data_IF_843267118883
#
_entry.id   IF_843267118883
#
_cell.length_a   1.000
_cell.length_b   1.000
_cell.length_c   1.000
_cell.angle_alpha   90.00
_cell.angle_beta   90.00
_cell.angle_gamma   90.00
#
_symmetry.space_group_name_H-M   'P 1'
#
loop_
_entity.id
_entity.type
_entity.pdbx_description
1 polymer ?
#
# COMPACT_ATOMS: atom_id res chain seq x y z
N UNK A 1 -97.92 -15.34 -40.61
CA UNK A 1 -98.09 -16.75 -39.69
C UNK A 1 -96.98 -16.66 -38.56
N UNK A 2 -98.34 -15.98 -37.44
CA UNK A 2 -97.53 -15.69 -36.44
C UNK A 2 -96.83 -15.31 -35.47
N UNK A 3 -97.53 -14.52 -34.54
CA UNK A 3 -96.88 -13.30 -33.84
C UNK A 3 -96.21 -14.87 -32.11
N UNK A 4 -94.77 -14.39 -32.10
CA UNK A 4 -94.68 -14.68 -30.87
C UNK A 4 -92.96 -13.91 -30.43
N UNK A 5 -92.95 -12.86 -29.67
CA UNK A 5 -93.15 -12.53 -28.12
C UNK A 5 -93.07 -11.41 -27.43
N UNK A 6 -93.97 -11.31 -26.29
CA UNK A 6 -93.50 -9.90 -25.72
C UNK A 6 -92.59 -9.55 -24.63
N UNK A 7 -92.30 -8.48 -24.08
CA UNK A 7 -91.72 -8.23 -22.25
C UNK A 7 -90.20 -8.35 -21.90
N UNK A 8 -90.29 -6.90 -21.65
CA UNK A 8 -89.93 -5.60 -20.40
C UNK A 8 -88.94 -6.29 -19.53
N UNK A 9 -87.70 -6.33 -19.52
CA UNK A 9 -87.77 -5.48 -18.13
C UNK A 9 -85.93 -5.18 -17.74
N UNK A 10 -85.79 -3.68 -16.95
CA UNK A 10 -84.55 -3.24 -16.59
C UNK A 10 -84.10 -3.98 -16.05
N UNK A 11 -82.59 -3.79 -16.27
CA UNK A 11 -81.44 -3.68 -14.78
C UNK A 11 -80.08 -3.16 -14.94
N UNK A 12 -80.21 -2.03 -14.62
CA UNK A 12 -78.74 -1.21 -14.59
C UNK A 12 -77.57 -2.43 -13.55
N UNK A 13 -76.47 -2.71 -13.78
CA UNK A 13 -74.81 -2.66 -13.15
C UNK A 13 -73.80 -2.56 -14.15
N UNK A 14 -73.35 -1.54 -13.71
CA UNK A 14 -71.36 -0.73 -14.09
C UNK A 14 -70.39 -1.77 -13.77
N UNK A 15 -69.86 -2.54 -14.47
CA UNK A 15 -68.60 -3.02 -14.35
C UNK A 15 -68.36 -4.04 -15.35
N UNK A 16 -67.16 -3.94 -16.16
CA UNK A 16 -65.83 -3.85 -16.03
C UNK A 16 -65.05 -3.39 -17.42
N UNK A 17 -64.39 -2.00 -16.97
CA UNK A 17 -62.88 -1.99 -16.90
C UNK A 17 -62.21 -1.83 -18.11
N UNK A 18 -61.42 -0.90 -18.37
CA UNK A 18 -61.18 -0.44 -19.95
C UNK A 18 -59.32 -0.93 -19.67
N UNK A 19 -58.73 -1.58 -20.82
CA UNK A 19 -57.53 -1.61 -20.74
C UNK A 19 -56.80 -0.29 -21.46
N UNK A 20 -55.99 0.69 -20.31
CA UNK A 20 -55.20 1.01 -21.13
C UNK A 20 -53.49 1.35 -20.48
N UNK A 21 -52.52 0.89 -20.86
CA UNK A 21 -51.28 1.24 -21.90
C UNK A 21 -50.58 2.20 -20.13
N UNK A 22 -50.10 1.53 -20.10
CA UNK A 22 -48.87 2.84 -19.03
C UNK A 22 -47.65 2.23 -19.17
N UNK A 23 -47.04 2.87 -20.63
CA UNK A 23 -45.39 2.88 -20.87
C UNK A 23 -45.07 4.44 -19.96
N UNK A 24 -44.97 3.54 -18.87
CA UNK A 24 -43.40 4.65 -17.93
C UNK A 24 -42.66 5.18 -18.86
N UNK A 25 -41.57 5.67 -19.52
CA UNK A 25 -40.69 6.38 -20.31
C UNK A 25 -40.05 6.68 -18.89
N UNK A 26 -39.06 5.76 -18.20
CA UNK A 26 -38.35 6.31 -17.18
C UNK A 26 -37.30 6.56 -18.49
N UNK A 27 -37.34 8.16 -18.76
CA UNK A 27 -36.31 8.84 -18.70
C UNK A 27 -34.66 8.74 -17.30
N UNK A 28 -34.28 7.04 -17.58
CA UNK A 28 -32.95 7.15 -16.84
C UNK A 28 -32.31 8.43 -17.22
N UNK A 29 -32.41 9.17 -16.41
CA UNK A 29 -30.30 10.04 -16.19
C UNK A 29 -29.38 8.85 -16.00
N UNK A 30 -29.13 8.49 -16.66
CA UNK A 30 -28.00 7.48 -16.75
C UNK A 30 -27.10 8.39 -16.44
N UNK A 31 -26.42 8.94 -14.90
CA UNK A 31 -25.20 9.59 -14.69
C UNK A 31 -24.43 8.74 -14.77
N UNK A 32 -23.17 8.48 -15.67
CA UNK A 32 -22.11 7.65 -15.91
C UNK A 32 -21.53 8.02 -14.52
N UNK A 33 -21.65 6.88 -13.62
CA UNK A 33 -20.62 7.17 -12.29
C UNK A 33 -19.28 7.17 -12.38
N UNK A 34 -18.62 8.47 -12.34
CA UNK A 34 -17.51 8.08 -12.23
C UNK A 34 -16.63 7.60 -11.09
N UNK A 35 -16.08 6.22 -11.41
CA UNK A 35 -15.56 5.41 -10.90
C UNK A 35 -13.86 5.56 -10.53
N UNK A 36 -13.94 4.95 -9.48
CA UNK A 36 -12.28 4.96 -9.21
C UNK A 36 -11.83 4.18 -10.27
N UNK A 37 -10.32 3.92 -10.37
CA UNK A 37 -9.51 3.09 -11.30
C UNK A 37 -8.54 2.97 -10.18
N UNK A 38 -8.26 1.10 -10.21
CA UNK A 38 -6.84 1.14 -9.03
C UNK A 38 -5.91 0.82 -9.97
N UNK A 39 -4.77 0.75 -9.41
CA UNK A 39 -3.20 0.43 -10.06
C UNK A 39 -2.55 -0.69 -9.12
N UNK A 40 -2.34 -1.76 -9.01
CA UNK A 40 -1.61 -2.34 -7.85
C UNK A 40 -0.20 -2.79 -8.60
N UNK A 41 0.98 -2.96 -7.64
CA UNK A 41 1.96 -3.48 -8.03
C UNK A 41 2.89 -3.73 -6.66
N UNK A 42 3.59 -4.56 -7.04
CA UNK A 42 4.87 -5.09 -6.32
C UNK A 42 6.24 -4.70 -6.20
N UNK A 43 6.35 -3.67 -5.30
CA UNK A 43 7.69 -3.21 -5.65
C UNK A 43 8.55 -3.17 -4.35
N UNK A 44 10.00 -2.63 -4.62
CA UNK A 44 11.26 -2.53 -3.94
C UNK A 44 11.39 -0.75 -3.57
N UNK A 45 11.11 -0.85 -2.24
CA UNK A 45 11.24 0.51 -1.72
C UNK A 45 12.95 0.44 -0.70
N UNK A 46 13.59 1.22 -1.61
CA UNK A 46 15.49 1.63 -0.79
C UNK A 46 14.51 1.79 0.73
N UNK A 47 15.62 1.42 1.67
CA UNK A 47 15.36 1.41 3.52
C UNK A 47 16.68 1.22 3.87
N UNK A 48 16.84 2.55 4.86
CA UNK A 48 18.05 2.64 5.75
C UNK A 48 17.48 2.34 6.95
N UNK A 49 18.11 1.54 7.86
CA UNK A 49 17.65 1.63 9.55
C UNK A 49 19.07 1.84 10.00
N UNK A 50 18.44 2.68 11.47
CA UNK A 50 19.12 3.44 12.21
C UNK A 50 18.67 2.99 13.83
N UNK A 51 19.20 1.61 14.06
CA UNK A 51 18.76 1.11 15.36
C UNK A 51 20.19 1.30 15.98
N UNK A 52 19.76 1.34 17.49
CA UNK A 52 20.21 1.32 18.68
C UNK A 52 20.04 0.20 20.06
N UNK A 53 21.46 -0.07 19.78
CA UNK A 53 21.48 -1.66 20.65
C UNK A 53 21.90 -1.72 22.44
N UNK A 54 21.01 -1.67 23.57
CA UNK A 54 21.68 -1.30 24.71
C UNK A 54 21.84 -2.19 25.92
N UNK A 55 22.67 -2.04 26.83
CA UNK A 55 22.43 -3.60 27.90
C UNK A 55 21.77 -2.49 29.23
N UNK A 56 20.63 -2.83 29.79
CA UNK A 56 20.46 -2.04 31.12
C UNK A 56 21.00 -2.78 32.43
N UNK A 57 21.25 -4.07 32.06
CA UNK A 57 21.27 -5.22 33.20
C UNK A 57 22.30 -6.26 32.02
N UNK A 58 23.57 -6.55 33.21
CA UNK A 58 24.41 -7.73 32.35
C UNK A 58 24.36 -8.95 33.36
N UNK A 59 23.10 -9.31 34.19
CA UNK A 59 23.14 -10.26 34.97
C UNK A 59 23.32 -11.71 35.00
N UNK A 60 24.51 -12.97 35.76
CA UNK A 60 24.31 -13.94 35.12
C UNK A 60 23.33 -15.07 34.95
N UNK A 61 22.02 -15.06 35.66
CA UNK A 61 20.69 -15.49 35.46
C UNK A 61 19.74 -14.09 35.36
N UNK A 62 18.32 -14.33 34.82
CA UNK A 62 18.41 -15.20 33.26
C UNK A 62 19.33 -14.26 32.35
N UNK A 63 20.34 -13.70 32.43
CA UNK A 63 20.86 -13.70 30.92
C UNK A 63 20.67 -11.79 30.96
N UNK A 64 21.63 -11.50 29.74
CA UNK A 64 21.35 -10.07 29.82
C UNK A 64 20.23 -9.87 29.17
N UNK A 65 19.33 -8.16 29.70
CA UNK A 65 18.44 -7.84 28.86
C UNK A 65 18.73 -6.77 28.26
N UNK A 66 18.97 -6.88 26.60
CA UNK A 66 19.10 -6.08 25.48
C UNK A 66 17.73 -5.49 25.19
N UNK A 67 18.22 -4.15 25.26
CA UNK A 67 16.93 -3.18 24.12
C UNK A 67 17.35 -2.90 22.73
N UNK A 68 15.87 -2.88 21.99
CA UNK A 68 16.55 -2.76 20.40
C UNK A 68 15.56 -1.61 20.40
N UNK A 69 16.01 -0.45 19.91
CA UNK A 69 14.97 0.95 19.28
C UNK A 69 15.77 1.75 18.06
N UNK A 70 14.95 2.52 17.46
CA UNK A 70 15.61 2.88 16.21
C UNK A 70 14.15 3.44 15.34
N UNK A 71 15.08 3.63 13.91
CA UNK A 71 13.83 4.33 13.39
C UNK A 71 14.64 3.55 11.80
N UNK A 72 13.38 3.65 10.80
CA UNK A 72 13.18 3.08 9.29
C UNK A 72 12.62 4.30 8.68
N UNK A 73 13.82 4.72 7.95
CA UNK A 73 14.04 5.62 6.85
C UNK A 73 13.66 5.17 5.64
N UNK A 74 12.48 5.32 5.11
CA UNK A 74 12.00 5.41 3.58
C UNK A 74 12.45 6.22 2.71
N UNK A 75 13.55 5.88 1.31
CA UNK A 75 13.35 6.66 0.42
C UNK A 75 12.18 7.12 -0.30
N UNK A 76 12.49 7.89 -1.02
CA UNK A 76 11.59 8.56 -2.04
C UNK A 76 10.60 7.40 -3.18
N UNK A 77 9.57 7.65 -3.21
CA UNK A 77 8.96 7.00 -4.39
C UNK A 77 8.12 7.66 -5.67
N UNK A 78 8.46 7.89 -6.99
CA UNK A 78 7.40 8.27 -7.86
C UNK A 78 6.48 8.06 -8.50
N UNK A 79 5.89 8.69 -9.03
CA UNK A 79 4.81 7.88 -9.99
C UNK A 79 4.77 8.72 -11.55
N UNK A 80 3.86 8.46 -12.69
CA UNK A 80 3.69 9.28 -13.52
C UNK A 80 1.92 9.13 -13.71
N UNK A 81 1.51 10.12 -13.93
CA UNK A 81 0.47 9.82 -14.86
C UNK A 81 0.40 10.47 -16.90
N UNK A 82 0.26 9.27 -17.39
CA UNK A 82 0.21 9.53 -18.60
C UNK A 82 -1.04 9.88 -19.41
N UNK A 83 -1.28 11.07 -20.46
CA UNK A 83 -2.45 11.32 -20.89
C UNK A 83 -2.05 10.69 -22.74
N UNK A 84 -2.46 9.73 -22.84
CA UNK A 84 -2.26 9.68 -24.49
C UNK A 84 -3.88 9.95 -25.15
N UNK A 85 -3.83 10.95 -26.21
CA UNK A 85 -5.20 11.42 -27.08
C UNK A 85 -4.59 10.15 -28.52
N UNK A 86 -5.47 9.34 -28.96
CA UNK A 86 -5.73 9.28 -30.30
C UNK A 86 -7.10 8.99 -30.67
N UNK A 87 -6.97 10.17 -31.63
CA UNK A 87 -8.23 10.55 -31.88
C UNK A 87 -7.99 10.45 -33.68
N UNK A 88 -8.28 8.54 -34.11
CA UNK A 88 -8.34 8.43 -35.08
C UNK A 88 -9.38 9.56 -35.98
N UNK A 89 -8.97 10.12 -36.95
CA UNK A 89 -10.44 11.07 -37.83
C UNK A 89 -9.98 12.59 -37.99
N UNK A 90 -9.12 12.95 -37.57
CA UNK A 90 -9.25 14.28 -38.57
C UNK A 90 -8.14 15.62 -37.64
N UNK A 91 -7.20 15.04 -36.82
CA UNK A 91 -6.00 15.96 -36.35
C UNK A 91 -4.80 14.73 -36.05
N UNK A 92 -3.77 14.64 -36.95
CA UNK A 92 -2.90 14.05 -36.38
C UNK A 92 -2.05 14.61 -35.15
N UNK A 93 -2.37 14.45 -34.21
CA UNK A 93 -1.69 14.78 -32.74
C UNK A 93 -2.04 13.83 -31.71
N UNK A 94 -0.80 13.30 -31.59
CA UNK A 94 -0.87 12.26 -30.63
C UNK A 94 0.53 12.44 -29.85
N UNK A 95 -0.26 13.60 -28.69
CA UNK A 95 0.64 14.06 -27.64
C UNK A 95 0.04 12.88 -26.14
N UNK A 96 1.30 12.75 -25.86
CA UNK A 96 1.91 12.06 -24.71
C UNK A 96 2.22 12.56 -23.73
N UNK A 97 1.40 13.74 -22.94
CA UNK A 97 1.36 14.22 -21.59
C UNK A 97 1.59 13.41 -20.65
N UNK A 98 2.78 13.56 -20.26
CA UNK A 98 3.45 12.77 -18.78
C UNK A 98 3.34 13.91 -17.67
N UNK A 99 2.84 13.52 -16.60
CA UNK A 99 3.28 14.11 -15.41
C UNK A 99 3.42 13.70 -14.01
N UNK A 100 4.71 13.60 -13.73
CA UNK A 100 5.45 13.17 -12.19
C UNK A 100 4.37 13.65 -11.12
N UNK A 101 4.03 12.56 -10.24
CA UNK A 101 3.23 12.75 -8.90
C UNK A 101 4.53 11.83 -7.85
N UNK A 102 4.85 12.68 -7.03
CA UNK A 102 5.59 12.35 -5.85
C UNK A 102 4.54 11.20 -4.98
N UNK A 103 4.72 9.72 -4.86
CA UNK A 103 4.11 9.28 -4.36
C UNK A 103 4.75 8.98 -2.69
N UNK A 104 5.65 8.91 -2.61
CA UNK A 104 6.44 9.19 -0.96
C UNK A 104 7.68 9.86 -1.33
N UNK A 105 7.21 11.03 -0.40
CA UNK A 105 8.80 11.96 0.00
C UNK A 105 9.74 11.01 0.46
N UNK A 106 10.74 11.45 0.46
CA UNK A 106 12.41 10.95 0.44
C UNK A 106 12.37 11.24 2.09
N UNK A 107 12.46 9.93 2.97
CA UNK A 107 13.36 10.69 4.20
C UNK A 107 11.69 10.26 5.27
N UNK A 108 10.60 9.75 4.85
CA UNK A 108 9.57 9.23 5.79
C UNK A 108 10.27 8.28 7.06
N UNK A 109 9.78 8.48 7.98
CA UNK A 109 10.59 7.72 9.16
C UNK A 109 9.52 6.78 10.13
N UNK A 110 9.85 5.86 9.88
CA UNK A 110 8.60 4.81 10.87
C UNK A 110 9.64 4.08 12.02
N UNK A 111 9.43 5.08 13.13
CA UNK A 111 9.98 4.60 14.84
C UNK A 111 9.64 3.40 15.41
N UNK A 112 10.37 2.42 15.65
CA UNK A 112 10.04 1.66 15.94
C UNK A 112 10.48 1.76 17.78
N UNK A 113 9.57 1.31 18.69
CA UNK A 113 9.50 1.48 20.06
C UNK A 113 10.71 0.44 20.91
N UNK A 114 11.19 1.27 21.99
CA UNK A 114 11.96 0.11 22.62
C UNK A 114 11.36 -1.18 23.07
N UNK A 115 11.77 -2.43 22.16
CA UNK A 115 11.88 -3.89 22.71
C UNK A 115 12.76 -4.51 23.81
N UNK A 116 12.34 -5.10 24.39
CA UNK A 116 13.67 -5.64 25.57
C UNK A 116 13.29 -7.21 25.50
N UNK A 117 14.54 -7.28 25.14
CA UNK A 117 15.02 -9.00 24.48
C UNK A 117 14.69 -10.00 25.94
N UNK A 118 13.73 -10.94 26.10
CA UNK A 118 13.12 -11.75 27.42
C UNK A 118 14.47 -12.51 27.59
N UNK A 119 15.35 -12.01 28.20
CA UNK A 119 16.41 -12.95 29.30
C UNK A 119 17.74 -13.33 27.79
N UNK A 120 18.85 -14.19 28.13
CA UNK A 120 19.57 -14.51 27.04
C UNK A 120 20.46 -15.44 27.63
N UNK A 121 21.76 -16.03 27.22
CA UNK A 121 22.30 -16.56 28.05
C UNK A 121 23.23 -16.09 28.97
N UNK A 122 23.64 -16.96 30.21
CA UNK A 122 24.20 -16.51 31.33
C UNK A 122 25.78 -16.36 31.07
N UNK A 123 26.37 -15.39 31.73
CA UNK A 123 27.74 -14.52 31.57
C UNK A 123 28.09 -13.41 30.71
N UNK A 124 29.15 -13.55 30.15
CA UNK A 124 28.89 -12.33 28.97
C UNK A 124 29.21 -13.08 28.06
N UNK A 125 27.95 -13.04 26.89
CA UNK A 125 28.55 -13.30 26.15
C UNK A 125 28.66 -11.97 25.09
N UNK A 126 29.37 -12.61 23.29
CA UNK A 126 29.31 -12.47 22.64
C UNK A 126 27.99 -11.93 21.96
N UNK A 127 27.74 -10.39 21.96
CA UNK A 127 26.00 -10.15 21.27
C UNK A 127 26.30 -9.98 19.64
N UNK A 128 24.93 -10.61 19.02
CA UNK A 128 24.89 -10.39 17.71
C UNK A 128 23.75 -9.48 17.05
N UNK A 129 22.83 -8.69 16.26
CA UNK A 129 21.90 -8.80 15.71
C UNK A 129 22.24 -8.84 14.36
N UNK A 130 21.22 -9.78 14.07
CA UNK A 130 21.15 -9.84 12.70
C UNK A 130 19.00 -9.49 12.34
N UNK A 131 19.33 -8.83 10.70
CA UNK A 131 17.96 -7.73 10.40
C UNK A 131 17.20 -9.26 9.67
N UNK A 132 16.32 -9.79 9.68
CA UNK A 132 15.49 -10.50 8.87
C UNK A 132 13.98 -10.26 8.21
N UNK A 133 13.98 -10.49 6.88
CA UNK A 133 11.96 -9.97 6.62
C UNK A 133 11.16 -11.18 7.10
N UNK A 134 9.80 -10.76 6.80
CA UNK A 134 8.85 -11.52 7.20
C UNK A 134 8.90 -13.01 7.34
N UNK A 135 9.30 -13.13 6.52
CA UNK A 135 10.02 -15.20 6.26
C UNK A 135 10.64 -15.07 6.89
N UNK A 136 11.49 -14.78 7.68
CA UNK A 136 12.76 -15.57 8.65
C UNK A 136 13.96 -15.08 7.56
N UNK A 137 14.41 -14.92 6.29
CA UNK A 137 15.05 -14.47 5.26
C UNK A 137 16.16 -13.73 5.86
N UNK A 138 17.55 -13.88 6.28
CA UNK A 138 18.52 -12.55 6.22
C UNK A 138 18.22 -11.72 4.90
N UNK A 139 18.26 -10.20 5.78
CA UNK A 139 18.70 -8.99 4.83
C UNK A 139 19.62 -8.16 5.78
N UNK A 140 20.86 -8.66 6.25
CA UNK A 140 21.44 -8.31 6.74
C UNK A 140 22.65 -9.21 6.73
N UNK A 141 24.09 -8.98 7.10
CA UNK A 141 24.69 -10.06 7.83
C UNK A 141 24.69 -9.82 9.32
N UNK A 142 25.32 -11.03 9.83
CA UNK A 142 25.20 -10.42 11.47
C UNK A 142 26.50 -9.85 12.20
N UNK A 143 25.91 -8.94 12.81
CA UNK A 143 26.48 -7.53 13.02
C UNK A 143 27.11 -7.76 14.38
N UNK A 144 28.35 -7.80 15.07
CA UNK A 144 28.82 -7.46 16.57
C UNK A 144 28.54 -6.68 16.96
N UNK A 145 27.62 -6.61 18.06
CA UNK A 145 27.04 -5.56 18.82
C UNK A 145 28.10 -5.02 20.11
N UNK A 146 28.90 -5.92 20.43
CA UNK A 146 29.69 -6.22 21.59
C UNK A 146 29.75 -6.79 22.46
N UNK A 147 29.86 -7.13 24.01
CA UNK A 147 29.57 -8.00 25.29
C UNK A 147 28.70 -7.26 26.09
N UNK A 148 27.78 -7.85 27.00
CA UNK A 148 27.07 -7.04 28.30
C UNK A 148 27.97 -6.15 29.11
N UNK A 149 28.82 -7.39 29.92
CA UNK A 149 29.37 -6.67 30.69
C UNK A 149 30.64 -5.62 30.65
N UNK A 150 30.56 -5.12 29.56
CA UNK A 150 31.70 -4.33 28.65
C UNK A 150 30.86 -2.72 28.90
N UNK A 151 29.81 -2.61 28.95
CA UNK A 151 28.69 -1.89 28.51
C UNK A 151 28.36 -2.02 27.12
N UNK A 152 27.00 -2.56 26.99
CA UNK A 152 26.66 -2.30 25.31
C UNK A 152 25.79 -1.01 25.24
N UNK A 153 26.24 -0.46 24.15
CA UNK A 153 25.85 1.00 23.65
C UNK A 153 25.97 1.14 22.36
N UNK A 154 25.68 0.86 20.94
CA UNK A 154 25.54 0.33 19.89
C UNK A 154 24.83 1.04 18.70
N UNK A 155 25.00 1.54 17.73
CA UNK A 155 24.30 2.32 17.15
C UNK A 155 24.73 1.50 15.49
N UNK A 156 23.71 0.96 14.85
CA UNK A 156 23.63 0.09 13.88
C UNK A 156 23.32 0.47 12.49
N UNK A 157 24.05 0.90 11.29
CA UNK A 157 22.78 1.38 10.22
C UNK A 157 23.54 0.49 9.26
N UNK A 158 22.35 0.16 8.32
CA UNK A 158 22.45 -0.76 6.99
C UNK A 158 21.74 -0.27 6.30
N UNK A 159 21.95 -0.60 4.52
CA UNK A 159 20.56 -0.24 3.74
C UNK A 159 20.23 -1.41 2.87
N UNK A 160 19.19 -1.58 2.91
CA UNK A 160 18.49 -2.64 2.09
C UNK A 160 17.46 -2.25 0.70
N UNK A 161 16.70 -2.91 0.17
CA UNK A 161 15.43 -2.85 -1.04
C UNK A 161 14.91 -3.82 0.14
N UNK A 162 13.67 -2.93 0.47
CA UNK A 162 12.36 -3.70 1.31
C UNK A 162 11.30 -4.16 0.32
N UNK A 163 10.56 -5.18 0.50
CA UNK A 163 9.55 -5.17 -0.19
C UNK A 163 8.33 -4.61 0.08
N UNK A 164 7.42 -4.16 -0.77
CA UNK A 164 6.24 -3.47 -0.44
C UNK A 164 5.10 -3.65 -1.49
N UNK A 165 4.11 -3.50 -1.28
CA UNK A 165 2.71 -3.68 -2.32
C UNK A 165 2.11 -1.92 -1.87
N UNK A 166 2.08 -1.39 -3.56
CA UNK A 166 1.67 -0.33 -4.00
C UNK A 166 0.28 -0.40 -4.13
N UNK A 167 -0.52 0.21 -3.93
CA UNK A 167 -1.52 0.04 -4.17
C UNK A 167 -2.62 1.77 -4.67
N UNK A 168 -2.54 2.50 -5.65
CA UNK A 168 -2.60 3.63 -6.64
C UNK A 168 -4.53 3.78 -6.85
N UNK A 169 -5.14 4.58 -6.22
CA UNK A 169 -6.64 4.89 -6.81
C UNK A 169 -6.41 6.17 -7.44
N UNK A 170 -7.19 6.49 -8.34
CA UNK A 170 -7.16 7.11 -9.61
C UNK A 170 -8.59 7.59 -9.79
N UNK A 171 -9.02 8.86 -9.39
CA UNK A 171 -10.47 9.76 -10.04
C UNK A 171 -10.11 10.77 -10.91
N UNK A 172 -10.97 11.11 -11.57
CA UNK A 172 -11.45 12.04 -12.29
C UNK A 172 -12.86 13.04 -11.88
N UNK A 173 -11.79 14.23 -11.88
CA UNK A 173 -13.05 15.70 -11.41
C UNK A 173 -13.92 16.42 -12.89
N UNK A 174 -13.22 16.72 -13.46
CA UNK A 174 -13.60 17.42 -14.96
C UNK A 174 -13.14 16.92 -16.26
N UNK A 175 -13.99 16.34 -17.15
CA UNK A 175 -13.30 15.82 -18.16
C UNK A 175 -13.63 16.71 -19.68
N UNK A 176 -13.45 17.64 -19.48
CA UNK A 176 -14.01 19.00 -20.72
C UNK A 176 -12.67 19.18 -21.41
N UNK A 177 -13.28 19.52 -22.87
CA UNK A 177 -12.42 19.44 -24.23
C UNK A 177 -11.55 20.24 -23.79
N UNK A 178 -11.63 21.43 -23.16
CA UNK A 178 -10.82 22.82 -23.19
C UNK A 178 -9.81 22.80 -22.68
N UNK A 179 -9.98 22.28 -21.39
CA UNK A 179 -8.99 22.21 -19.89
C UNK A 179 -8.17 21.01 -19.56
N UNK A 180 -8.90 20.06 -20.14
CA UNK A 180 -8.40 18.83 -20.32
C UNK A 180 -9.07 18.43 -18.57
N UNK A 181 -8.28 16.53 -18.13
CA UNK A 181 -8.85 16.03 -17.30
C UNK A 181 -8.33 16.99 -15.67
N UNK A 182 -9.07 17.02 -14.97
CA UNK A 182 -8.54 16.93 -13.43
C UNK A 182 -8.67 15.46 -12.26
N UNK A 183 -7.81 15.48 -12.68
CA UNK A 183 -7.44 13.39 -12.04
C UNK A 183 -6.47 13.79 -10.61
N UNK A 184 -7.36 13.13 -9.73
CA UNK A 184 -7.01 13.13 -8.46
C UNK A 184 -6.07 11.45 -8.10
N UNK A 185 -5.12 11.59 -7.65
CA UNK A 185 -4.68 10.33 -7.34
C UNK A 185 -4.23 10.80 -5.70
N UNK A 186 -4.58 9.09 -5.16
CA UNK A 186 -4.30 8.91 -3.45
C UNK A 186 -3.71 7.45 -3.39
N UNK A 187 -3.48 6.90 -2.05
CA UNK A 187 -3.28 5.52 -2.01
C UNK A 187 -2.83 4.63 -0.55
N UNK A 188 -1.92 4.09 -1.12
CA UNK A 188 -0.94 3.41 0.14
C UNK A 188 -0.26 2.57 -0.27
N UNK A 189 1.01 2.09 0.28
CA UNK A 189 2.25 1.34 0.34
C UNK A 189 1.94 0.22 1.57
N UNK A 190 1.75 -0.56 1.30
CA UNK A 190 1.34 -1.71 2.42
C UNK A 190 3.00 -2.20 2.86
N UNK A 191 3.89 -2.11 3.61
CA UNK A 191 5.33 -2.62 3.62
C UNK A 191 4.92 -4.71 4.32
N UNK A 192 6.21 -4.81 3.88
CA UNK A 192 6.15 -6.38 4.48
C UNK A 192 6.57 -6.40 5.86
N UNK A 193 6.73 -7.12 6.76
CA UNK A 193 7.17 -7.29 8.27
C UNK A 193 9.07 -7.25 7.82
N UNK A 194 9.51 -6.84 9.13
CA UNK A 194 10.92 -6.58 9.48
C UNK A 194 10.84 -7.42 10.99
N UNK A 195 12.10 -7.93 11.17
CA UNK A 195 12.13 -8.64 12.60
C UNK A 195 13.94 -8.46 12.24
N UNK A 196 14.14 -8.30 13.99
CA UNK A 196 15.74 -8.40 14.76
C UNK A 196 15.68 -9.51 15.11
N UNK A 197 16.63 -10.24 15.04
CA UNK A 197 17.39 -11.19 16.03
C UNK A 197 18.53 -11.12 16.95
N UNK A 198 18.39 -11.20 18.08
CA UNK A 198 19.34 -10.80 18.96
C UNK A 198 20.17 -12.30 19.00
N UNK A 199 21.75 -12.92 18.65
CA UNK A 199 21.92 -13.60 19.02
C UNK A 199 23.29 -13.46 20.13
N UNK A 200 23.14 -14.43 20.98
CA UNK A 200 24.13 -14.63 22.27
C UNK A 200 25.04 -15.98 21.88
N UNK A 201 26.27 -15.50 21.72
CA UNK A 201 27.39 -16.93 21.94
C UNK A 201 28.53 -16.80 23.38
N UNK A 202 28.01 -17.85 24.01
CA UNK A 202 29.10 -17.71 25.13
C UNK A 202 30.59 -18.21 24.65
N UNK A 203 30.95 -18.43 23.95
CA UNK A 203 32.22 -18.76 23.43
C UNK A 203 32.68 -19.00 21.89
N UNK A 204 33.48 -17.90 21.39
CA UNK A 204 34.16 -18.18 20.19
C UNK A 204 35.32 -19.06 19.61
N UNK A 205 35.87 -19.34 21.19
CA UNK A 205 36.94 -20.29 20.75
C UNK A 205 37.48 -20.88 22.28
N UNK A 206 37.13 -21.57 23.10
CA UNK A 206 37.26 -21.87 24.05
C UNK A 206 36.43 -23.58 24.84
N UNK A 207 37.23 -23.72 25.97
CA UNK A 207 37.03 -25.48 26.44
C UNK A 207 35.48 -25.71 26.76
N UNK A 208 34.62 -25.19 26.88
CA UNK A 208 33.09 -25.75 27.30
C UNK A 208 32.11 -25.90 26.85
N UNK A 209 31.86 -27.13 26.91
CA UNK A 209 30.72 -27.81 26.23
C UNK A 209 29.65 -27.49 25.67
N UNK A 210 29.08 -26.17 26.08
CA UNK A 210 27.81 -25.87 25.83
C UNK A 210 27.74 -24.58 24.79
N UNK A 211 28.13 -24.73 23.70
CA UNK A 211 27.93 -24.20 22.11
C UNK A 211 26.71 -23.71 21.49
N UNK A 212 25.62 -23.14 22.66
CA UNK A 212 24.50 -23.25 21.60
C UNK A 212 24.14 -22.03 22.30
N UNK A 213 24.15 -21.20 20.68
CA UNK A 213 23.43 -19.67 20.90
C UNK A 213 22.18 -20.05 20.82
N UNK A 214 21.79 -18.74 21.77
CA UNK A 214 20.49 -18.52 22.26
C UNK A 214 19.99 -17.17 21.05
N UNK A 215 18.84 -17.39 20.42
CA UNK A 215 18.22 -16.55 19.90
C UNK A 215 16.76 -15.72 20.51
N UNK A 216 17.27 -14.28 20.19
CA UNK A 216 15.34 -13.58 20.12
C UNK A 216 15.05 -12.97 19.70
N UNK A 217 14.03 -13.11 18.73
CA UNK A 217 13.28 -12.40 18.14
C UNK A 217 12.57 -11.17 18.72
N UNK A 218 12.81 -9.91 17.97
CA UNK A 218 11.98 -9.08 18.03
C UNK A 218 11.49 -8.38 16.80
N UNK A 219 10.56 -7.83 16.84
CA UNK A 219 9.36 -7.51 15.93
C UNK A 219 9.96 -5.77 15.28
N UNK A 220 10.37 -5.18 14.52
CA UNK A 220 10.59 -3.93 14.39
C UNK A 220 9.37 -3.74 13.16
N UNK A 221 9.12 -3.92 12.46
CA UNK A 221 7.88 -3.69 11.42
C UNK A 221 6.99 -4.96 11.58
N UNK A 222 5.83 -4.55 11.94
CA UNK A 222 4.76 -5.49 11.77
C UNK A 222 4.39 -5.44 10.63
N UNK A 223 4.29 -6.94 10.08
CA UNK A 223 3.70 -7.07 8.65
C UNK A 223 2.18 -6.58 8.12
N UNK A 224 2.39 -5.60 7.16
CA UNK A 224 0.70 -4.83 6.44
C UNK A 224 0.88 -3.90 7.40
N UNK A 225 2.14 -3.08 7.55
CA UNK A 225 2.20 -1.48 8.43
C UNK A 225 1.58 -0.30 6.87
N UNK A 226 1.13 0.55 6.78
CA UNK A 226 0.64 1.11 5.56
C UNK A 226 0.90 2.72 5.84
N UNK A 227 1.45 3.20 4.91
CA UNK A 227 1.56 4.62 4.48
C UNK A 227 1.25 5.17 3.79
N UNK A 228 0.23 6.21 3.55
CA UNK A 228 -1.15 6.55 2.79
C UNK A 228 -0.21 7.83 2.02
N UNK A 229 -0.12 8.02 0.79
CA UNK A 229 -0.01 8.83 -0.11
C UNK A 229 -0.59 9.89 -0.52
N UNK A 230 -0.32 11.31 0.45
CA UNK A 230 -0.82 12.70 0.27
C UNK A 230 -1.74 12.86 -1.13
N UNK A 231 -2.57 12.73 -1.30
CA UNK A 231 -4.27 13.09 -2.75
C UNK A 231 -3.11 14.67 -3.29
N UNK A 232 -2.72 13.99 -4.17
CA UNK A 232 -1.87 14.62 -5.23
C UNK A 232 -3.20 15.76 -5.74
N UNK A 233 -2.64 16.98 -6.23
CA UNK A 233 -3.75 18.25 -6.54
C UNK A 233 -4.11 18.07 -7.94
N UNK A 234 -5.38 18.46 -8.23
CA UNK A 234 -5.39 18.30 -9.76
C UNK A 234 -4.71 18.27 -11.18
N UNK A 235 -3.58 17.02 -11.39
CA UNK A 235 -3.05 17.27 -12.38
C UNK A 235 -3.70 18.01 -13.83
N UNK A 236 -3.80 18.36 -14.67
CA UNK A 236 -4.31 19.06 -16.14
C UNK A 236 -3.67 18.18 -16.86
N UNK A 237 -4.30 17.65 -17.80
CA UNK A 237 -3.96 16.77 -18.97
C UNK A 237 -3.81 16.73 -20.66
N UNK A 238 -3.88 16.44 -20.97
CA UNK A 238 -4.35 16.58 -22.86
C UNK A 238 -5.63 16.47 -22.69
N UNK A 239 -5.94 17.90 -23.59
CA UNK A 239 -7.46 18.50 -23.58
C UNK A 239 -8.22 17.41 -24.27
N UNK A 240 -9.28 17.21 -23.99
CA UNK A 240 -10.46 16.49 -24.79
C UNK A 240 -10.72 15.03 -23.66
N UNK A 241 -10.79 13.65 -24.10
CA UNK A 241 -11.37 12.71 -23.29
C UNK A 241 -9.89 11.59 -23.45
N UNK A 242 -9.01 11.94 -22.93
CA UNK A 242 -7.72 10.71 -22.99
C UNK A 242 -7.86 9.69 -22.63
N UNK A 243 -6.79 8.81 -23.61
CA UNK A 243 -6.76 7.64 -22.50
C UNK A 243 -5.93 7.79 -21.23
N UNK A 244 -5.94 7.12 -20.13
CA UNK A 244 -5.28 7.68 -18.91
C UNK A 244 -4.21 6.92 -18.58
N UNK A 245 -3.14 6.39 -18.26
CA UNK A 245 -2.60 5.23 -17.85
C UNK A 245 -1.66 5.83 -16.20
N UNK A 246 -1.43 5.04 -15.33
CA UNK A 246 -0.58 5.21 -14.22
C UNK A 246 0.75 4.32 -14.31
N UNK A 247 1.81 4.77 -13.79
CA UNK A 247 3.44 4.33 -13.75
C UNK A 247 3.53 4.55 -12.08
N UNK A 248 4.38 3.69 -11.32
CA UNK A 248 5.18 3.35 -10.35
C UNK A 248 6.54 3.75 -11.07
N UNK A 249 7.10 5.31 -11.19
CA UNK A 249 8.44 5.34 -11.15
C UNK A 249 9.33 4.09 -11.63
N UNK A 250 11.10 3.69 -12.08
CA UNK A 250 11.35 2.73 -11.55
C UNK A 250 11.29 1.72 -11.68
N UNK A 251 10.16 0.63 -11.44
CA UNK A 251 9.29 -0.06 -10.57
C UNK A 251 8.41 -0.86 -10.92
N UNK A 252 7.40 0.04 -12.15
CA UNK A 252 6.16 -1.15 -12.66
C UNK A 252 5.66 -0.37 -14.24
N UNK A 253 5.09 -1.97 -14.63
CA UNK A 253 4.14 -1.43 -15.86
C UNK A 253 3.35 -0.13 -15.89
N UNK A 254 3.15 0.57 -16.91
CA UNK A 254 2.04 1.11 -17.44
C UNK A 254 0.67 0.44 -17.24
N UNK A 255 -0.41 0.44 -16.29
CA UNK A 255 -1.47 0.41 -15.70
C UNK A 255 -2.54 0.81 -16.49
N UNK A 256 -3.46 0.76 -17.23
CA UNK A 256 -4.58 1.67 -18.39
C UNK A 256 -5.56 1.53 -17.12
N UNK A 257 -5.78 3.09 -16.50
CA UNK A 257 -6.79 3.28 -15.55
C UNK A 257 -8.03 3.57 -16.35
N UNK A 258 -8.11 4.19 -17.73
CA UNK A 258 -9.57 4.40 -18.09
C UNK A 258 -9.29 5.32 -19.09
N UNK A 259 -10.95 5.84 -19.74
CA UNK A 259 -11.11 7.27 -19.82
C UNK A 259 -11.21 8.43 -19.02
N UNK A 260 -10.90 10.01 -19.27
CA UNK A 260 -11.36 10.54 -18.71
C UNK A 260 -12.82 10.63 -17.64
N UNK A 261 -14.19 10.12 -19.05
CA UNK A 261 -14.93 10.38 -18.85
C UNK A 261 -15.58 9.08 -18.16
N UNK A 262 -14.81 8.22 -17.59
CA UNK A 262 -15.03 6.73 -17.24
C UNK A 262 -14.01 6.53 -15.72
N UNK A 263 -13.74 7.73 -15.26
CA UNK A 263 -12.97 7.59 -14.24
C UNK A 263 -13.39 8.36 -12.90
#
# INVERSE_FOLDING_TARGET
MIYHSLSVSRRVTRTAIRIALAILVVLGAVSAAMAASDAQSALQVPVSVHARINSNSCDNSPGPYITLSGELMLGGMDGALIFRNNRKGTHTHTEDVKVGVEILPPGETIRFAKQPSRGGVGGNPFIYVQFLDDSGGAISDEIFVGRCVQGLDQMVSFDFFHNAVANASITAGECNNTSGPYITLSGELILSGIQAKLIFRNNEDGPHEYEKDVEVGVVILPPGETISFAKQPPQGGAGGNPLIYFQFEDSGPEFFMGRCTQL
#
